data_IF_531725052038
#
_entry.id   IF_531725052038
#
_cell.length_a   1.000
_cell.length_b   1.000
_cell.length_c   1.000
_cell.angle_alpha   90.00
_cell.angle_beta   90.00
_cell.angle_gamma   90.00
#
_symmetry.space_group_name_H-M   'P 1'
#
loop_
_entity.id
_entity.type
_entity.pdbx_description
1 polymer ?
#
# COMPACT_ATOMS: atom_id res chain seq x y z
N UNK A 1 15.97 17.39 -7.65
CA UNK A 1 16.40 16.72 -6.27
C UNK A 1 15.61 16.33 -5.35
N UNK A 2 14.88 15.48 -5.69
CA UNK A 2 14.08 15.05 -4.31
C UNK A 2 13.37 13.56 -4.27
N UNK A 3 14.37 12.55 -4.90
CA UNK A 3 14.18 11.34 -5.59
C UNK A 3 13.55 10.76 -4.14
N UNK A 4 13.48 10.76 -3.05
CA UNK A 4 12.88 9.94 -1.81
C UNK A 4 11.56 10.55 -1.18
N UNK A 5 11.38 12.08 -1.54
CA UNK A 5 10.36 12.61 -1.64
C UNK A 5 9.13 12.76 -2.35
N UNK A 6 9.62 12.11 -3.60
CA UNK A 6 8.56 11.88 -4.93
C UNK A 6 8.52 10.34 -4.38
N UNK A 7 9.78 9.55 -4.04
CA UNK A 7 9.01 7.58 -3.83
C UNK A 7 7.86 7.94 -2.56
N UNK A 8 7.98 8.70 -1.19
CA UNK A 8 7.17 8.74 -0.16
C UNK A 8 5.86 9.46 -0.80
N UNK A 9 5.77 10.05 -1.87
CA UNK A 9 4.68 11.08 -2.18
C UNK A 9 3.80 9.92 -3.13
N UNK A 10 4.49 9.12 -4.36
CA UNK A 10 3.98 8.41 -5.00
C UNK A 10 3.19 6.97 -3.82
N UNK A 11 3.85 6.52 -2.88
CA UNK A 11 3.76 5.70 -1.71
C UNK A 11 2.11 6.12 -1.35
N UNK A 12 1.93 7.17 -0.63
CA UNK A 12 0.87 8.17 0.11
C UNK A 12 -0.43 8.32 -0.77
N UNK A 13 -0.25 8.35 -2.35
CA UNK A 13 -1.14 8.11 -3.41
C UNK A 13 -1.81 7.01 -4.11
N UNK A 14 -0.64 6.56 -3.72
CA UNK A 14 -1.20 4.70 -4.15
C UNK A 14 -1.98 4.34 -2.97
N UNK A 15 -1.74 4.58 -1.65
CA UNK A 15 -2.62 4.40 -0.13
C UNK A 15 -3.95 4.29 -0.32
N UNK A 16 -3.86 5.86 -0.65
CA UNK A 16 -5.12 6.88 -0.88
C UNK A 16 -6.44 6.20 -1.80
N UNK A 17 -5.56 5.64 -2.96
CA UNK A 17 -6.25 5.38 -3.87
C UNK A 17 -6.75 3.95 -3.99
N UNK A 18 -5.98 3.27 -3.53
CA UNK A 18 -6.27 1.64 -2.71
C UNK A 18 -7.24 1.47 -1.35
N UNK A 19 -7.46 2.76 -0.44
CA UNK A 19 -8.45 3.51 0.65
C UNK A 19 -9.87 3.41 -0.29
N UNK A 20 -9.80 4.33 -0.83
CA UNK A 20 -10.79 4.57 -1.62
C UNK A 20 -11.30 3.58 -2.20
N UNK A 21 -10.86 3.14 -3.17
CA UNK A 21 -11.40 2.12 -4.27
C UNK A 21 -11.30 0.69 -3.84
N UNK A 22 -11.23 0.45 -2.51
CA UNK A 22 -10.65 -0.97 -2.28
C UNK A 22 -9.46 -1.81 -3.03
N UNK A 23 -8.91 -1.12 -4.16
CA UNK A 23 -8.42 -1.89 -5.19
C UNK A 23 -6.82 -2.24 -4.08
N UNK A 24 -6.77 -3.85 -4.51
CA UNK A 24 -5.70 -4.89 -3.99
C UNK A 24 -4.74 -4.25 -4.74
N UNK A 25 -4.67 -4.21 -6.12
CA UNK A 25 -3.53 -3.67 -7.14
C UNK A 25 -3.04 -2.33 -6.76
N UNK A 26 -3.51 -1.62 -6.44
CA UNK A 26 -2.79 -0.36 -5.82
C UNK A 26 -2.56 0.10 -4.36
N UNK A 27 -2.87 -0.83 -3.37
CA UNK A 27 -2.33 -1.38 -2.14
C UNK A 27 -1.08 -1.93 -2.09
N UNK A 28 -0.56 -3.13 -3.01
CA UNK A 28 0.16 -3.80 -3.01
C UNK A 28 1.78 -2.90 -3.66
N UNK A 29 0.92 -2.07 -4.94
CA UNK A 29 1.95 -1.13 -5.40
C UNK A 29 2.45 0.40 -4.46
N UNK A 30 1.38 0.84 -3.13
CA UNK A 30 1.77 1.10 -2.35
C UNK A 30 2.69 0.90 -1.79
N UNK A 31 2.81 -0.37 -1.03
CA UNK A 31 4.13 -1.06 -0.21
C UNK A 31 5.11 -1.48 -0.86
N UNK A 32 4.83 -1.99 -2.28
CA UNK A 32 6.56 -1.57 -2.76
C UNK A 32 7.52 -0.66 -3.09
N UNK A 33 6.59 -0.12 -3.12
CA UNK A 33 6.80 1.77 -3.60
C UNK A 33 7.42 2.57 -2.04
N UNK A 34 6.94 2.23 -1.13
CA UNK A 34 7.09 2.46 0.51
C UNK A 34 8.96 2.09 0.59
N UNK A 35 9.43 2.98 0.47
CA UNK A 35 11.06 2.65 0.66
C UNK A 35 11.82 2.72 2.39
N UNK A 36 10.47 1.99 3.12
CA UNK A 36 10.81 0.76 3.90
C UNK A 36 10.67 -0.42 3.98
N UNK A 37 9.93 -0.81 3.00
CA UNK A 37 9.55 -2.23 2.72
C UNK A 37 10.68 -2.86 1.45
N UNK A 38 10.25 -1.88 0.28
CA UNK A 38 11.44 -1.67 -0.71
C UNK A 38 11.71 -2.77 -1.65
N UNK A 39 10.61 -4.16 -1.18
CA UNK A 39 11.08 -5.54 -1.54
C UNK A 39 9.40 -6.12 -1.62
N UNK A 40 9.22 -6.51 -3.43
CA UNK A 40 8.04 -7.28 -3.73
C UNK A 40 7.47 -8.52 -2.93
N UNK A 41 8.35 -9.30 -2.90
CA UNK A 41 8.39 -10.53 -2.01
C UNK A 41 7.94 -10.19 -0.94
N UNK A 42 7.73 -9.77 0.09
CA UNK A 42 7.46 -9.10 1.34
C UNK A 42 6.40 -8.49 1.12
N UNK A 43 5.58 -7.61 0.10
CA UNK A 43 4.70 -6.91 0.30
C UNK A 43 3.14 -8.00 -0.04
N UNK A 44 3.57 -8.61 -0.25
CA UNK A 44 2.47 -9.79 -0.92
C UNK A 44 1.65 -10.10 1.00
N UNK A 45 3.03 -10.63 0.99
CA UNK A 45 2.47 -11.20 2.50
C UNK A 45 1.93 -10.29 3.50
N UNK A 46 2.87 -8.88 3.25
CA UNK A 46 2.14 -8.14 4.27
C UNK A 46 0.53 -7.29 4.02
N UNK A 47 0.76 -7.32 2.70
CA UNK A 47 -0.75 -6.26 2.27
C UNK A 47 -1.65 -7.80 2.71
N UNK A 48 -1.50 -9.27 2.82
CA UNK A 48 -2.92 -9.91 3.41
C UNK A 48 -2.78 -9.91 4.78
N UNK A 49 -1.47 -9.71 5.25
CA UNK A 49 -2.14 -9.73 6.76
C UNK A 49 -2.17 -8.28 7.01
N UNK A 50 -2.24 -7.27 6.84
CA UNK A 50 -2.65 -5.91 6.89
C UNK A 50 -4.57 -6.15 7.02
N UNK A 51 -4.47 -6.48 5.32
CA UNK A 51 -6.05 -6.50 5.11
C UNK A 51 -6.33 -7.30 6.13
N UNK A 52 -6.03 -8.17 6.75
CA UNK A 52 -6.66 -9.74 7.49
C UNK A 52 -7.11 -8.52 8.54
N UNK A 53 -5.98 -8.16 9.45
CA UNK A 53 -6.06 -7.54 10.78
C UNK A 53 -6.66 -6.38 10.81
N UNK A 54 -7.05 -5.75 9.80
CA UNK A 54 -7.66 -4.63 10.00
C UNK A 54 -9.52 -4.37 9.55
N UNK A 55 -9.76 -5.92 9.01
CA UNK A 55 -10.75 -6.36 8.11
C UNK A 55 -12.01 -5.52 8.32
N UNK A 56 -12.03 -5.08 9.53
CA UNK A 56 -13.69 -3.98 10.45
C UNK A 56 -13.33 -2.71 9.65
N UNK A 57 -12.09 -1.95 9.79
CA UNK A 57 -11.98 -0.90 9.62
C UNK A 57 -11.37 -0.68 7.92
N UNK A 58 -11.38 -1.32 7.04
CA UNK A 58 -11.25 -1.71 5.90
C UNK A 58 -12.26 -1.51 4.68
N UNK A 59 -13.52 -1.15 5.26
CA UNK A 59 -15.10 -1.80 4.83
C UNK A 59 -14.83 -2.00 2.87
N UNK A 60 -14.02 -0.71 2.17
CA UNK A 60 -14.09 -0.59 0.71
C UNK A 60 -13.63 -2.32 0.37
N UNK A 61 -12.37 -2.98 0.89
CA UNK A 61 -12.39 -4.34 0.86
C UNK A 61 -12.53 -4.97 1.22
N UNK A 62 -13.79 -5.63 0.46
CA UNK A 62 -14.26 -6.93 0.05
C UNK A 62 -13.55 -8.58 0.29
#
# INVERSE_FOLDING_TARGET
MNGLTQQVKAFERLTIEAAVHGCRESALLALVTNPLVGNVTDAQALLDEVLTINRQWLTQFN
#
